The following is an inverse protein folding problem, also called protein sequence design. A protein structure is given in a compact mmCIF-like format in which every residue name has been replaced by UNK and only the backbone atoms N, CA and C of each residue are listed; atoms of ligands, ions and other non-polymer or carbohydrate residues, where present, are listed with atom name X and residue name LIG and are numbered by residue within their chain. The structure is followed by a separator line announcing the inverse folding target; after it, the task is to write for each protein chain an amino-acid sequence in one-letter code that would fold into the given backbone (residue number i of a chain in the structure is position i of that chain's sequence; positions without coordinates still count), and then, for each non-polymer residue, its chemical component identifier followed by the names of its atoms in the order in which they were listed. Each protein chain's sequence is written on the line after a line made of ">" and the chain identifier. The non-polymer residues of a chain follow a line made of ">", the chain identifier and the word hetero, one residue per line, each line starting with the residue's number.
data_IF_086927891289
#
_entry.id   IF_086927891289
#
_cell.length_a   1.000
_cell.length_b   1.000
_cell.length_c   1.000
_cell.angle_alpha   90.00
_cell.angle_beta   90.00
_cell.angle_gamma   90.00
#
_symmetry.space_group_name_H-M   'P 1'
#
loop_
_entity.id
_entity.type
_entity.pdbx_description
1 polymer ?
#
# COMPACT_ATOMS: atom_id res chain seq x y z
N UNK A 1 4.00 -6.01 -11.87
CA UNK A 1 3.13 -5.65 -10.45
C UNK A 1 3.10 -5.89 -9.05
N UNK A 2 3.43 -5.17 -7.85
CA UNK A 2 3.37 -6.01 -6.64
C UNK A 2 2.11 -6.72 -5.94
N UNK A 3 2.04 -7.84 -5.56
CA UNK A 3 1.01 -8.72 -4.93
C UNK A 3 1.45 -9.03 -3.75
N UNK A 4 2.60 -8.51 -3.41
CA UNK A 4 3.42 -9.31 -1.99
C UNK A 4 4.46 -8.20 -1.12
N UNK A 5 4.71 -7.61 -0.29
CA UNK A 5 5.81 -7.08 0.10
C UNK A 5 6.28 -6.85 1.73
N UNK A 6 6.59 -6.55 2.19
CA UNK A 6 7.77 -6.97 3.76
C UNK A 6 7.96 -5.17 3.83
N UNK A 7 7.50 -5.24 5.35
CA UNK A 7 7.98 -4.62 6.59
C UNK A 7 8.41 -5.03 7.70
N UNK A 8 9.62 -5.37 7.72
CA UNK A 8 10.12 -5.73 9.32
C UNK A 8 11.72 -5.21 9.98
N UNK A 9 11.34 -3.65 9.07
CA UNK A 9 12.56 -3.11 9.93
C UNK A 9 11.87 -2.34 10.93
N UNK A 10 12.95 -1.90 11.91
CA UNK A 10 12.57 -1.48 13.54
C UNK A 10 11.99 -0.77 12.86
N UNK A 11 10.87 -0.33 13.99
CA UNK A 11 9.91 0.91 14.07
C UNK A 11 10.36 2.29 13.94
N UNK A 12 11.69 2.18 14.95
CA UNK A 12 12.11 3.76 14.92
C UNK A 12 13.05 3.82 13.58
N UNK A 13 13.28 3.18 12.58
CA UNK A 13 13.97 3.44 11.59
C UNK A 13 13.13 3.95 10.73
N UNK A 14 11.77 2.92 10.71
CA UNK A 14 11.13 3.67 9.93
C UNK A 14 10.08 4.88 9.99
N UNK A 15 9.80 5.34 11.50
CA UNK A 15 9.32 6.64 11.92
C UNK A 15 10.41 7.87 11.57
N UNK A 16 11.74 7.28 11.82
CA UNK A 16 13.26 8.26 11.58
C UNK A 16 13.11 8.40 9.69
N UNK A 17 12.77 7.42 9.17
CA UNK A 17 12.91 7.78 7.42
C UNK A 17 11.79 8.02 6.60
N UNK A 18 11.05 8.10 7.77
CA UNK A 18 9.63 8.94 6.56
C UNK A 18 8.86 10.66 7.76
N UNK A 19 9.45 10.65 8.67
CA UNK A 19 9.83 11.62 9.80
C UNK A 19 8.30 12.00 10.42
N UNK A 20 7.68 10.53 10.73
CA UNK A 20 6.29 9.99 11.29
C UNK A 20 6.49 9.52 12.04
N UNK A 21 5.22 8.98 13.27
CA UNK A 21 5.30 8.28 14.17
C UNK A 21 3.98 6.98 13.92
N UNK A 22 3.71 5.97 14.27
CA UNK A 22 2.86 5.35 14.32
C UNK A 22 1.48 5.42 15.70
N UNK A 23 0.77 5.08 15.31
CA UNK A 23 -0.44 5.34 15.79
C UNK A 23 -0.56 3.95 16.67
N UNK A 24 -0.32 3.25 16.34
CA UNK A 24 -0.59 1.92 17.03
C UNK A 24 0.61 1.29 17.29
N UNK A 25 0.89 0.36 18.04
CA UNK A 25 2.21 -0.49 18.14
C UNK A 25 2.54 -1.09 16.83
N UNK A 26 3.36 -1.00 15.98
CA UNK A 26 3.92 -1.41 15.14
C UNK A 26 4.01 -3.27 14.71
N UNK A 27 3.24 -4.33 14.03
CA UNK A 27 3.41 -5.30 13.94
C UNK A 27 4.58 -5.77 12.94
N UNK A 28 5.83 -6.35 12.78
CA UNK A 28 6.71 -6.67 11.37
C UNK A 28 5.59 -7.68 10.48
N UNK A 29 5.63 -7.54 9.66
CA UNK A 29 5.35 -7.95 8.05
C UNK A 29 6.57 -8.53 7.37
N UNK A 30 6.21 -9.86 7.46
CA UNK A 30 7.40 -10.36 6.60
C UNK A 30 7.04 -10.89 4.95
N UNK A 31 5.24 -10.98 5.31
CA UNK A 31 4.79 -11.15 3.99
C UNK A 31 3.24 -10.40 3.93
N UNK A 32 3.43 -9.24 3.42
CA UNK A 32 2.31 -8.62 4.01
C UNK A 32 1.33 -8.86 2.09
N UNK A 33 0.18 -8.93 2.25
CA UNK A 33 -0.54 -9.71 0.97
C UNK A 33 -1.87 -8.82 1.29
N UNK A 34 -2.48 -8.50 -0.09
CA UNK A 34 -3.92 -7.89 -0.26
C UNK A 34 -5.16 -8.32 0.99
N UNK A 35 -5.95 -7.66 1.42
CA UNK A 35 -6.86 -7.55 2.64
C UNK A 35 -6.24 -7.72 3.86
N UNK A 36 -5.63 -7.59 4.06
CA UNK A 36 -4.34 -7.04 5.57
C UNK A 36 -4.82 -5.70 5.45
N UNK A 37 -4.40 -4.91 7.26
CA UNK A 37 -4.19 -3.48 7.35
C UNK A 37 -2.97 -3.59 7.70
N UNK A 38 -2.43 -2.57 6.90
CA UNK A 38 -0.95 -2.28 6.87
C UNK A 38 -0.25 -0.80 6.87
N UNK A 39 0.21 -0.56 7.35
CA UNK A 39 1.23 0.79 7.67
C UNK A 39 0.89 1.86 6.03
N UNK A 40 0.57 2.63 6.75
CA UNK A 40 0.56 4.28 5.59
C UNK A 40 0.53 5.06 6.37
N UNK A 41 1.32 6.00 5.44
CA UNK A 41 1.05 7.86 5.41
C UNK A 41 0.05 8.29 4.35
N UNK A 42 -0.83 8.86 4.96
CA UNK A 42 -1.54 9.29 3.67
C UNK A 42 -1.46 10.94 3.70
N UNK A 43 -2.37 11.60 3.00
CA UNK A 43 -2.28 13.18 2.37
C UNK A 43 -3.22 14.07 3.78
N UNK A 44 -4.15 13.40 4.31
CA UNK A 44 -4.94 13.67 5.16
C UNK A 44 -4.51 13.94 6.51
N UNK A 45 -3.00 13.70 7.00
CA UNK A 45 -2.80 13.63 8.39
C UNK A 45 -1.22 13.00 8.19
N UNK A 46 -0.68 14.74 8.01
CA UNK A 46 0.74 14.60 8.60
C UNK A 46 1.15 13.96 9.67
N UNK A 47 2.60 13.59 9.42
CA UNK A 47 3.53 12.80 10.56
C UNK A 47 2.91 11.65 11.23
N UNK A 48 1.80 10.95 10.67
CA UNK A 48 0.95 9.49 11.49
C UNK A 48 1.05 8.45 10.33
N UNK A 49 1.60 7.66 11.13
CA UNK A 49 1.48 6.03 10.58
C UNK A 49 0.85 5.11 11.28
N UNK A 50 -0.54 5.60 10.09
CA UNK A 50 -1.71 4.25 10.40
C UNK A 50 -1.78 3.02 9.30
N UNK A 51 -2.61 2.27 9.71
CA UNK A 51 -3.19 1.29 9.09
C UNK A 51 -4.24 1.65 7.95
N UNK A 52 -4.18 0.71 6.95
CA UNK A 52 -5.23 0.84 6.00
C UNK A 52 -4.93 -0.68 5.10
N UNK A 53 -6.48 -0.62 5.07
CA UNK A 53 -6.74 -2.42 4.42
C UNK A 53 -6.47 -2.22 2.67
N UNK A 54 -5.46 -3.19 2.19
CA UNK A 54 -4.89 -3.20 1.28
C UNK A 54 -5.91 -3.88 0.27
N UNK A 55 -6.62 -2.93 -0.65
CA UNK A 55 -7.52 -3.24 -1.28
C UNK A 55 -8.72 -2.17 -1.90
N UNK A 56 -8.88 -1.15 -2.94
CA UNK A 56 -9.12 0.01 -2.68
C UNK A 56 -10.96 -0.35 -3.40
N UNK A 57 -11.62 -0.05 -2.62
CA UNK A 57 -13.21 -0.19 -2.70
C UNK A 57 -13.17 1.15 -3.47
N UNK A 58 -14.23 1.56 -5.20
CA UNK A 58 -14.76 2.62 -5.32
C UNK A 58 -15.95 2.93 -4.35
N UNK A 59 -15.98 4.22 -4.42
CA UNK A 59 -16.93 5.03 -3.28
C UNK A 59 -18.19 4.35 -4.17
N UNK A 60 -18.74 4.58 -5.13
CA UNK A 60 -19.91 3.86 -5.35
C UNK A 60 -20.07 2.32 -5.54
N UNK A 61 -19.06 1.27 -5.21
CA UNK A 61 -19.20 -0.04 -4.92
C UNK A 61 -20.11 -0.24 -3.86
N UNK A 62 -21.22 -0.86 -3.95
CA UNK A 62 -21.93 -1.59 -2.79
C UNK A 62 -21.22 -2.78 -1.89
N UNK A 63 -19.99 -3.17 -2.22
CA UNK A 63 -20.03 -4.01 -1.41
C UNK A 63 -18.04 -4.19 -1.95
N UNK A 64 -17.75 -5.10 -1.01
CA UNK A 64 -16.23 -5.66 -1.19
C UNK A 64 -15.79 -6.93 -1.31
N UNK A 65 -17.27 -7.56 -2.39
CA UNK A 65 -16.76 -9.17 -2.67
C UNK A 65 -16.15 -9.33 -4.10
N UNK A 66 -15.67 -8.62 -4.21
CA UNK A 66 -14.66 -8.82 -5.87
C UNK A 66 -13.20 -8.09 -4.87
N UNK A 67 -13.04 -8.13 -3.87
CA UNK A 67 -11.92 -7.50 -2.93
C UNK A 67 -11.14 -6.40 -3.28
N UNK A 68 -11.77 -5.67 -4.47
CA UNK A 68 -10.97 -4.32 -4.44
C UNK A 68 -10.07 -4.51 -5.16
N UNK A 69 -9.39 -3.45 -5.97
CA UNK A 69 -8.46 -3.20 -6.68
C UNK A 69 -6.84 -3.31 -5.86
N UNK A 70 -6.24 -4.16 -6.09
CA UNK A 70 -4.93 -4.22 -5.31
C UNK A 70 -3.38 -3.33 -6.24
N UNK A 71 -4.22 -2.92 -7.27
CA UNK A 71 -3.22 -2.38 -8.01
C UNK A 71 -3.54 -1.10 -8.75
N UNK A 72 -2.93 -0.24 -9.17
CA UNK A 72 -3.60 0.42 -10.27
C UNK A 72 -2.24 1.08 -10.79
N UNK A 73 -2.63 1.53 -12.28
CA UNK A 73 -1.56 1.27 -13.35
C UNK A 73 -1.48 2.94 -13.23
N UNK A 74 0.24 3.49 -13.66
CA UNK A 74 0.39 5.01 -13.49
C UNK A 74 0.13 5.70 -14.35
N UNK A 75 -0.15 5.00 -15.58
CA UNK A 75 -0.64 5.55 -17.20
C UNK A 75 -1.56 5.80 -17.09
N UNK A 76 -2.57 5.08 -16.56
CA UNK A 76 -4.35 5.41 -16.71
C UNK A 76 -4.87 5.52 -15.22
N UNK A 77 -3.99 5.77 -14.29
CA UNK A 77 -4.95 5.93 -13.19
C UNK A 77 -5.76 7.51 -13.04
N UNK A 78 -5.14 7.99 -13.59
CA UNK A 78 -5.72 9.40 -14.07
C UNK A 78 -7.30 9.86 -14.64
N UNK A 79 -7.82 8.38 -15.47
CA UNK A 79 -8.99 8.49 -16.31
C UNK A 79 -9.62 6.74 -15.85
N UNK A 80 -8.91 6.52 -15.21
CA UNK A 80 -10.11 4.94 -14.75
C UNK A 80 -11.06 5.74 -13.60
N UNK A 81 -12.31 5.16 -13.44
CA UNK A 81 -13.18 5.84 -12.60
C UNK A 81 -13.33 5.26 -11.47
N UNK A 82 -12.36 4.04 -11.26
CA UNK A 82 -11.71 3.63 -10.04
C UNK A 82 -11.03 4.17 -9.19
N UNK A 83 -10.27 5.11 -9.79
CA UNK A 83 -9.63 5.61 -9.17
C UNK A 83 -8.99 7.37 -9.44
N UNK A 84 -9.55 7.76 -10.33
CA UNK A 84 -9.10 9.61 -11.04
C UNK A 84 -10.03 10.16 -9.72
N UNK A 85 -10.60 10.00 -8.79
CA UNK A 85 -11.69 10.98 -8.06
C UNK A 85 -10.42 10.91 -6.66
N UNK A 86 -9.89 9.54 -6.54
CA UNK A 86 -8.82 9.94 -5.31
C UNK A 86 -7.25 10.74 -5.82
N UNK A 87 -7.02 10.36 -7.09
CA UNK A 87 -5.79 10.72 -7.92
C UNK A 87 -5.78 12.46 -7.67
N UNK A 88 -6.86 12.67 -8.38
CA UNK A 88 -7.14 14.16 -8.53
C UNK A 88 -7.56 14.82 -6.77
N UNK A 89 -8.25 14.50 -5.96
CA UNK A 89 -8.60 14.93 -5.35
C UNK A 89 -9.71 15.24 -4.99
N UNK A 90 -10.64 15.18 -6.06
CA UNK A 90 -12.26 15.39 -6.70
C UNK A 90 -13.01 15.32 -5.69
N UNK A 91 -12.93 14.27 -4.88
CA UNK A 91 -13.70 13.52 -4.08
C UNK A 91 -13.20 12.77 -2.88
N UNK A 92 -14.10 11.49 -2.50
CA UNK A 92 -13.78 10.97 -1.59
C UNK A 92 -12.48 10.19 -1.62
N UNK A 93 -11.50 9.77 -0.60
CA UNK A 93 -9.92 9.43 -0.99
C UNK A 93 -9.17 10.85 -1.18
N UNK A 94 -8.41 10.31 -1.79
CA UNK A 94 -6.68 10.44 -1.59
C UNK A 94 -5.68 9.74 -1.79
N UNK A 95 -4.47 10.32 -1.80
CA UNK A 95 -2.87 9.74 -2.38
C UNK A 95 -2.26 9.29 -0.89
N UNK A 96 -1.84 8.12 -0.70
CA UNK A 96 -0.82 8.00 0.65
C UNK A 96 0.41 7.08 0.17
N UNK A 97 1.25 6.85 0.98
CA UNK A 97 2.44 5.96 0.76
C UNK A 97 2.37 4.78 1.62
N UNK A 98 2.42 3.76 0.91
CA UNK A 98 2.37 2.19 1.61
C UNK A 98 4.30 2.01 2.04
N UNK A 99 4.42 1.75 3.60
CA UNK A 99 5.97 2.00 3.58
C UNK A 99 6.29 0.36 3.47
N UNK A 100 7.39 0.13 3.12
CA UNK A 100 7.87 -1.32 3.01
C UNK A 100 9.27 -1.25 2.92
N UNK A 101 10.11 -2.23 3.52
CA UNK A 101 11.35 -2.40 3.26
C UNK A 101 11.98 -3.93 1.96
N UNK A 102 10.84 -4.00 1.32
CA UNK A 102 11.15 -5.01 0.50
C UNK A 102 9.50 -4.95 -0.75
N UNK A 103 9.79 -5.76 -1.40
CA UNK A 103 8.56 -6.57 -1.90
C UNK A 103 8.84 -7.68 -3.14
N UNK A 104 7.93 -8.78 -3.09
CA UNK A 104 8.13 -10.03 -4.21
C UNK A 104 7.59 -9.64 -5.51
N UNK A 105 8.79 -10.10 -6.12
CA UNK A 105 8.90 -11.13 -7.84
C UNK A 105 9.03 -11.88 -8.11
N UNK A 106 7.94 -12.50 -8.92
CA UNK A 106 8.29 -14.15 -9.06
C UNK A 106 8.75 -14.06 -10.62
N UNK A 107 9.57 -14.78 -10.51
CA UNK A 107 10.28 -15.16 -12.27
C UNK A 107 9.76 -16.51 -12.25
N UNK A 108 9.90 -17.32 -13.88
CA UNK A 108 9.64 -18.25 -14.16
C UNK A 108 10.61 -18.80 -14.59
N UNK A 109 10.80 -20.04 -14.01
CA UNK A 109 12.09 -21.06 -14.33
C UNK A 109 11.32 -22.38 -14.99
N UNK A 110 12.66 -23.26 -15.13
CA UNK A 110 11.67 -25.04 -15.16
C UNK A 110 11.52 -25.61 -14.29
N UNK A 111 11.48 -25.13 -12.98
CA UNK A 111 11.04 -25.98 -11.87
C UNK A 111 9.64 -24.94 -11.28
N UNK A 112 9.53 -24.09 -12.01
CA UNK A 112 8.31 -23.36 -11.57
C UNK A 112 8.41 -21.71 -11.23
N UNK A 113 7.69 -21.29 -10.35
CA UNK A 113 7.74 -19.82 -10.36
C UNK A 113 9.04 -19.80 -8.37
N UNK A 114 10.02 -18.87 -9.11
CA UNK A 114 10.88 -18.40 -8.11
C UNK A 114 10.89 -17.02 -7.71
N UNK A 115 10.47 -16.84 -6.26
CA UNK A 115 10.12 -15.67 -5.88
C UNK A 115 11.95 -14.81 -5.60
N UNK A 116 11.73 -13.46 -5.90
CA UNK A 116 12.63 -12.84 -5.41
C UNK A 116 12.09 -11.62 -4.75
N UNK A 117 12.65 -11.28 -3.38
CA UNK A 117 12.59 -10.23 -2.46
C UNK A 117 13.79 -8.59 -3.32
N UNK A 118 13.01 -7.77 -3.85
CA UNK A 118 13.80 -6.86 -4.20
C UNK A 118 13.72 -5.82 -2.61
N UNK A 119 14.93 -4.95 -2.92
CA UNK A 119 15.20 -3.94 -1.78
C UNK A 119 15.52 -2.77 -2.45
N UNK A 120 16.04 -1.39 -1.68
CA UNK A 120 17.13 -0.93 -1.91
C UNK A 120 18.14 -1.23 -1.76
N UNK A 121 19.73 -0.95 -2.35
CA UNK A 121 20.89 -1.30 -1.89
C UNK A 121 21.28 -1.28 -0.83
N UNK A 122 20.90 0.03 0.01
CA UNK A 122 20.97 0.11 1.49
C UNK A 122 20.41 -0.18 2.34
N UNK A 123 19.23 -1.70 1.44
CA UNK A 123 18.00 -1.84 2.50
C UNK A 123 17.30 -0.98 3.82
N UNK A 124 17.59 0.06 3.20
CA UNK A 124 16.55 0.99 3.82
C UNK A 124 14.91 1.01 3.65
N UNK A 125 14.23 1.45 4.38
CA UNK A 125 12.85 1.24 4.11
C UNK A 125 12.69 2.37 3.15
N UNK A 126 11.54 2.12 2.24
CA UNK A 126 10.80 3.12 1.14
C UNK A 126 9.29 3.39 1.19
N UNK A 127 9.12 4.02 0.41
CA UNK A 127 7.18 3.99 0.11
C UNK A 127 6.91 3.99 -1.29
N UNK A 128 5.94 3.10 -1.63
CA UNK A 128 5.16 3.24 -2.05
C UNK A 128 3.88 4.27 -2.98
N UNK A 129 3.58 4.95 -3.64
CA UNK A 129 3.10 5.81 -3.75
C UNK A 129 1.33 4.72 -4.21
N UNK A 130 0.52 5.31 -3.59
CA UNK A 130 -0.62 4.42 -3.89
C UNK A 130 -1.82 5.36 -3.54
N UNK A 131 -2.82 4.94 -3.57
CA UNK A 131 -4.42 5.73 -3.31
C UNK A 131 -5.31 5.05 -2.35
N UNK A 132 -6.11 5.86 -1.76
CA UNK A 132 -6.83 5.18 -0.55
C UNK A 132 -8.33 5.37 -0.72
N UNK A 133 -9.62 5.19 -0.71
CA UNK A 133 -10.85 5.45 -0.31
C UNK A 133 -11.03 5.23 0.78
N UNK A 134 -12.18 5.58 1.52
CA UNK A 134 -13.25 5.95 2.53
C UNK A 134 -14.01 4.66 2.11
N UNK A 135 -14.01 3.33 2.52
CA UNK A 135 -15.25 2.73 2.51
C UNK A 135 -16.28 1.89 3.88
N UNK A 136 -17.17 2.49 3.76
CA UNK A 136 -18.36 2.19 4.84
C UNK A 136 -19.25 1.21 3.94
N UNK A 137 -19.05 -0.01 4.77
CA UNK A 137 -19.96 -1.37 4.62
C UNK A 137 -21.46 -1.09 5.13
N UNK A 138 -22.35 -0.94 4.08
CA UNK A 138 -23.52 -0.77 3.77
C UNK A 138 -24.35 -1.71 5.43
#
# INVERSE_FOLDING_TARGET
>A
MCGRYSLFAPPEAVEQRFDATFDEPFQPRYNAAPRQSLPVVGDDRDGEIRTMEWGLVPPWADSREDGGFINARAETVADKPSFRDAFRQDGPGGRCLVLADGFYEWVESEGGKQPYRVTLADDRPFAMAVLWTPFEPA
#
